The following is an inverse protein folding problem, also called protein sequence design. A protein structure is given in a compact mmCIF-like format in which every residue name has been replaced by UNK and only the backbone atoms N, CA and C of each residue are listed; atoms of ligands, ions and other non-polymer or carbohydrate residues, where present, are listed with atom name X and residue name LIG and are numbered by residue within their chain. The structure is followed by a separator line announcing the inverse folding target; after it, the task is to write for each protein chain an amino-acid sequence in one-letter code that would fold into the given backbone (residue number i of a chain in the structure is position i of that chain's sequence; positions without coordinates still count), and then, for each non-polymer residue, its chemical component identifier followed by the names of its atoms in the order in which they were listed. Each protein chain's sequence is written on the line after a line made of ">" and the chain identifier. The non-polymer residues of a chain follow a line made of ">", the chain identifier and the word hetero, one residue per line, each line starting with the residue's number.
data_IF_632797830030
#
_entry.id   IF_632797830030
#
_cell.length_a   1.000
_cell.length_b   1.000
_cell.length_c   1.000
_cell.angle_alpha   90.00
_cell.angle_beta   90.00
_cell.angle_gamma   90.00
#
_symmetry.space_group_name_H-M   'P 1'
#
loop_
_entity.id
_entity.type
_entity.pdbx_description
1 polymer ?
#
# COMPACT_ATOMS: atom_id res chain seq x y z
N UNK A 1 10.19 7.78 30.87
CA UNK A 1 12.00 7.48 30.86
C UNK A 1 12.51 7.16 29.58
N UNK A 2 11.37 7.00 28.37
CA UNK A 2 11.60 7.31 26.97
C UNK A 2 11.76 8.77 26.38
N UNK A 3 10.86 9.66 26.80
CA UNK A 3 11.28 11.00 26.30
C UNK A 3 12.55 11.26 26.84
N UNK A 4 13.04 10.96 28.06
CA UNK A 4 14.52 11.91 28.66
C UNK A 4 15.33 11.03 27.76
N UNK A 5 15.29 10.15 27.66
CA UNK A 5 16.14 8.83 26.21
C UNK A 5 16.08 9.87 25.19
N UNK A 6 14.89 9.99 24.63
CA UNK A 6 15.09 10.81 23.47
C UNK A 6 15.58 11.75 23.08
N UNK A 7 15.47 12.91 24.08
CA UNK A 7 16.01 14.35 24.55
C UNK A 7 17.14 14.53 25.04
N UNK A 8 18.04 12.86 25.64
CA UNK A 8 19.48 13.01 25.63
C UNK A 8 20.19 12.68 24.56
N UNK A 9 19.63 11.20 23.75
CA UNK A 9 20.01 11.26 22.51
C UNK A 9 20.06 12.70 21.13
N UNK A 10 18.78 13.41 21.43
CA UNK A 10 18.84 15.05 20.64
C UNK A 10 19.71 15.54 20.95
N UNK A 11 19.98 15.85 22.17
CA UNK A 11 21.28 16.87 22.73
C UNK A 11 22.85 16.32 22.43
N UNK A 12 22.78 14.84 22.41
CA UNK A 12 24.39 14.21 21.95
C UNK A 12 24.02 14.57 20.40
N UNK A 13 23.10 14.04 19.34
CA UNK A 13 23.35 14.13 18.61
C UNK A 13 23.49 15.75 17.49
N UNK A 14 22.68 16.78 18.51
CA UNK A 14 23.25 18.42 18.40
C UNK A 14 24.76 18.74 18.58
N UNK A 15 24.79 17.92 19.67
CA UNK A 15 26.44 18.24 20.29
C UNK A 15 27.40 18.08 19.00
N UNK A 16 26.89 16.67 17.92
CA UNK A 16 27.99 15.81 17.34
C UNK A 16 27.56 17.21 15.94
N UNK A 17 26.57 17.26 15.59
CA UNK A 17 26.33 18.64 14.51
C UNK A 17 26.86 19.92 14.64
N UNK A 18 26.90 20.41 15.73
CA UNK A 18 27.15 21.48 16.40
C UNK A 18 29.27 21.40 16.06
N UNK A 19 29.43 20.50 16.66
CA UNK A 19 30.97 19.87 16.93
C UNK A 19 31.61 20.03 15.60
N UNK A 20 30.98 19.00 14.33
CA UNK A 20 31.06 19.30 13.19
C UNK A 20 30.86 20.68 12.49
N UNK A 21 29.79 21.35 12.67
CA UNK A 21 29.93 22.53 11.78
C UNK A 21 30.82 23.88 12.11
N UNK A 22 31.44 23.77 13.98
CA UNK A 22 32.84 24.33 14.35
C UNK A 22 34.05 23.87 13.24
N UNK A 23 33.97 22.67 13.10
CA UNK A 23 35.39 22.24 12.61
C UNK A 23 35.21 22.28 10.99
N UNK A 24 34.50 22.30 10.60
CA UNK A 24 33.86 22.74 8.94
C UNK A 24 33.39 24.13 8.54
N UNK A 25 34.08 25.25 9.93
CA UNK A 25 33.53 26.26 9.41
C UNK A 25 34.25 27.00 7.87
N UNK A 26 35.69 26.34 7.63
CA UNK A 26 36.20 26.98 6.70
C UNK A 26 35.34 27.18 5.20
N UNK A 27 35.65 28.65 4.71
CA UNK A 27 34.67 29.02 3.56
C UNK A 27 34.98 28.20 2.47
N UNK A 28 34.18 27.93 1.32
CA UNK A 28 33.89 27.20 0.11
C UNK A 28 33.32 27.98 -0.65
N UNK A 29 34.02 28.16 -2.22
CA UNK A 29 33.26 28.67 -2.95
C UNK A 29 32.52 27.46 -4.33
N UNK A 30 31.79 27.10 -4.62
CA UNK A 30 31.04 26.44 -5.40
C UNK A 30 31.08 27.29 -6.50
N UNK A 31 31.63 26.06 -7.72
CA UNK A 31 31.68 26.70 -9.07
C UNK A 31 30.82 25.88 -9.89
N UNK A 32 29.69 26.59 -10.19
CA UNK A 32 28.75 26.05 -10.89
C UNK A 32 28.77 26.11 -12.33
N UNK A 33 27.95 25.65 -13.25
CA UNK A 33 28.10 25.74 -14.91
C UNK A 33 27.42 26.78 -15.30
N UNK A 34 28.12 27.21 -16.49
CA UNK A 34 28.64 28.40 -17.34
C UNK A 34 29.23 29.41 -16.18
N UNK A 35 30.33 29.51 -15.54
CA UNK A 35 31.06 30.09 -14.85
C UNK A 35 30.36 31.17 -13.45
N UNK A 36 29.24 30.80 -13.16
CA UNK A 36 28.37 31.24 -11.95
C UNK A 36 29.12 30.76 -10.93
N UNK A 37 29.44 31.29 -9.59
CA UNK A 37 30.02 30.91 -8.37
C UNK A 37 29.43 31.25 -7.71
N UNK A 38 29.35 31.00 -6.37
CA UNK A 38 28.56 30.89 -4.67
C UNK A 38 29.71 31.88 -4.63
N UNK A 39 28.93 32.91 -3.75
CA UNK A 39 29.63 33.14 -2.15
C UNK A 39 30.33 32.64 -1.84
N UNK A 40 31.46 32.97 -1.26
CA UNK A 40 32.16 31.95 -0.03
C UNK A 40 31.45 31.89 1.47
N UNK A 41 31.36 30.36 1.41
CA UNK A 41 29.95 29.90 2.50
C UNK A 41 30.78 28.46 3.13
N UNK A 42 30.40 28.43 4.70
CA UNK A 42 31.03 27.42 4.76
C UNK A 42 30.68 26.37 4.91
N UNK A 43 31.56 25.07 4.59
CA UNK A 43 31.29 23.83 3.73
C UNK A 43 29.98 23.10 4.77
N UNK A 44 29.47 23.11 6.28
CA UNK A 44 28.79 22.47 6.73
C UNK A 44 27.37 23.20 5.97
N UNK A 45 27.20 24.13 5.86
CA UNK A 45 26.11 25.03 5.40
C UNK A 45 25.40 24.08 3.96
N UNK A 46 26.66 24.09 3.21
CA UNK A 46 26.48 22.92 2.04
C UNK A 46 25.81 21.53 1.66
N UNK A 47 26.41 21.52 2.61
CA UNK A 47 26.79 19.84 3.53
C UNK A 47 24.86 19.87 3.95
N UNK A 48 24.38 20.55 4.53
CA UNK A 48 23.48 20.84 5.50
C UNK A 48 22.17 20.94 4.85
N UNK A 49 22.32 21.89 3.17
CA UNK A 49 21.57 22.11 2.63
C UNK A 49 21.19 21.92 1.61
N UNK A 50 21.95 20.75 0.84
CA UNK A 50 22.13 19.56 0.06
C UNK A 50 21.45 18.53 0.58
N UNK A 51 21.51 18.24 1.86
CA UNK A 51 20.72 16.78 2.70
C UNK A 51 19.15 17.14 2.90
N UNK A 52 19.13 18.43 2.93
CA UNK A 52 17.53 19.19 3.14
C UNK A 52 17.21 19.43 1.91
N UNK A 53 17.57 19.64 0.81
CA UNK A 53 17.02 19.29 -0.56
C UNK A 53 16.89 17.94 -0.93
N UNK A 54 17.73 17.15 -0.44
CA UNK A 54 17.54 15.43 -0.42
C UNK A 54 15.98 15.61 -0.09
N UNK A 55 15.93 15.46 1.47
CA UNK A 55 15.35 14.88 1.94
C UNK A 55 13.79 15.25 1.33
N UNK A 56 13.47 16.73 1.15
CA UNK A 56 12.12 17.51 0.69
C UNK A 56 12.24 16.63 -0.92
N UNK A 57 13.50 16.52 -1.57
CA UNK A 57 12.93 15.19 -3.05
C UNK A 57 12.39 14.57 -2.42
N UNK A 58 12.88 13.34 -1.84
CA UNK A 58 11.98 12.38 -1.45
C UNK A 58 10.58 12.32 -0.84
N UNK A 59 10.53 13.68 -0.18
CA UNK A 59 9.48 13.22 0.69
C UNK A 59 8.47 13.49 -0.46
N UNK A 60 9.13 14.44 -1.76
CA UNK A 60 7.85 14.85 -2.73
C UNK A 60 7.97 13.24 -3.76
N UNK A 61 8.72 12.54 -3.69
CA UNK A 61 8.73 11.40 -4.36
C UNK A 61 7.57 10.38 -3.28
N UNK A 62 7.96 10.47 -1.89
CA UNK A 62 6.85 9.69 -1.21
C UNK A 62 5.60 10.03 -1.04
N UNK A 63 5.34 11.06 -1.41
CA UNK A 63 3.94 11.69 -1.26
C UNK A 63 3.20 11.17 -2.25
N UNK A 64 3.57 11.53 -3.68
CA UNK A 64 3.12 11.43 -5.01
C UNK A 64 3.18 9.63 -5.28
N UNK A 65 3.99 8.79 -4.65
CA UNK A 65 3.57 7.29 -4.56
C UNK A 65 2.24 7.51 -3.26
N UNK A 66 2.34 7.66 -2.72
CA UNK A 66 1.31 7.51 -1.40
C UNK A 66 -0.16 7.70 -2.28
N UNK A 67 -0.04 8.82 -3.22
CA UNK A 67 -1.44 9.25 -3.73
C UNK A 67 -1.58 8.39 -4.89
N UNK A 68 -0.57 8.17 -5.59
CA UNK A 68 -0.80 6.77 -6.80
C UNK A 68 -1.53 5.63 -6.08
N UNK A 69 -0.71 5.17 -4.94
CA UNK A 69 -1.41 3.78 -4.07
C UNK A 69 -3.04 4.10 -3.61
N UNK A 70 -3.31 5.31 -3.34
CA UNK A 70 -4.16 5.62 -2.83
C UNK A 70 -5.61 5.51 -3.99
N UNK A 71 -5.53 5.99 -5.39
CA UNK A 71 -5.96 6.06 -6.44
C UNK A 71 -6.26 4.29 -6.57
N UNK A 72 -5.22 3.76 -6.78
CA UNK A 72 -5.02 2.40 -7.39
C UNK A 72 -6.36 1.61 -6.53
N UNK A 73 -6.58 1.98 -4.70
CA UNK A 73 -6.96 0.82 -4.27
C UNK A 73 -8.93 1.52 -4.39
N UNK A 74 -8.91 2.74 -4.38
CA UNK A 74 -9.96 3.29 -5.01
C UNK A 74 -10.80 2.95 -6.33
N UNK A 75 -9.79 2.30 -7.32
CA UNK A 75 -10.47 1.89 -8.62
C UNK A 75 -10.33 0.26 -8.59
N UNK A 76 -9.70 -0.21 -7.71
CA UNK A 76 -9.65 -1.64 -7.23
C UNK A 76 -11.13 -1.41 -7.12
N UNK A 77 -11.58 -1.19 -5.98
CA UNK A 77 -12.70 -1.61 -5.16
C UNK A 77 -13.50 -1.17 -6.48
N UNK A 78 -13.63 -0.18 -7.00
CA UNK A 78 -14.80 0.36 -7.78
C UNK A 78 -14.88 -1.05 -9.17
N UNK A 79 -14.11 -2.30 -9.65
CA UNK A 79 -13.80 -2.83 -10.02
C UNK A 79 -14.54 -3.86 -9.80
N UNK A 80 -14.11 -4.37 -7.85
CA UNK A 80 -14.79 -5.26 -8.00
C UNK A 80 -16.14 -5.24 -7.42
N UNK A 81 -16.48 -3.92 -7.17
CA UNK A 81 -18.09 -4.15 -7.20
C UNK A 81 -18.82 -4.40 -8.35
N UNK A 82 -18.08 -3.45 -9.37
CA UNK A 82 -18.93 -3.86 -11.04
C UNK A 82 -18.95 -5.24 -10.87
N UNK A 83 -18.07 -6.06 -10.92
CA UNK A 83 -17.93 -7.08 -11.56
C UNK A 83 -19.01 -8.00 -10.20
N UNK A 84 -19.30 -7.60 -8.60
CA UNK A 84 -19.89 -8.65 -8.18
C UNK A 84 -21.59 -7.91 -8.84
N UNK A 85 -21.59 -6.74 -9.16
CA UNK A 85 -23.20 -6.58 -9.99
C UNK A 85 -23.40 -7.14 -11.56
N UNK A 86 -22.24 -7.47 -12.05
CA UNK A 86 -22.54 -8.65 -13.16
C UNK A 86 -22.83 -9.87 -12.81
N UNK A 87 -22.00 -10.54 -11.66
CA UNK A 87 -22.38 -11.91 -11.35
C UNK A 87 -24.19 -11.91 -10.72
N UNK A 88 -23.99 -10.96 -9.92
CA UNK A 88 -25.66 -10.40 -9.48
C UNK A 88 -26.68 -10.97 -10.71
N UNK A 89 -26.50 -10.00 -11.79
CA UNK A 89 -27.17 -9.38 -12.84
C UNK A 89 -27.30 -10.87 -13.67
N UNK A 90 -26.17 -11.81 -13.69
CA UNK A 90 -26.38 -12.73 -14.49
C UNK A 90 -27.02 -14.28 -13.99
N UNK A 91 -26.75 -14.21 -12.62
CA UNK A 91 -27.82 -14.99 -11.46
C UNK A 91 -29.04 -14.65 -11.32
N UNK A 92 -29.65 -13.39 -11.68
CA UNK A 92 -30.86 -13.21 -11.91
C UNK A 92 -31.32 -13.24 -13.30
N UNK A 93 -30.82 -13.60 -14.08
CA UNK A 93 -30.98 -13.68 -15.29
C UNK A 93 -32.18 -15.37 -15.78
N UNK A 94 -33.27 -15.43 -16.08
CA UNK A 94 -34.58 -15.78 -15.56
C UNK A 94 -34.36 -17.05 -16.86
N UNK A 95 -33.22 -17.57 -16.50
CA UNK A 95 -33.02 -18.79 -17.29
C UNK A 95 -33.51 -20.03 -16.24
N UNK A 96 -33.81 -20.21 -14.71
CA UNK A 96 -34.06 -20.89 -13.90
C UNK A 96 -35.59 -21.28 -13.73
N UNK A 97 -36.49 -20.19 -14.26
CA UNK A 97 -37.70 -20.19 -14.55
C UNK A 97 -37.70 -21.15 -15.15
N UNK A 98 -37.40 -21.03 -16.43
CA UNK A 98 -38.18 -21.64 -17.88
C UNK A 98 -37.78 -22.99 -17.55
N UNK A 99 -36.23 -23.85 -17.19
CA UNK A 99 -35.74 -25.02 -16.70
C UNK A 99 -36.84 -25.56 -15.72
N UNK A 100 -37.62 -24.84 -14.77
CA UNK A 100 -38.24 -25.52 -14.24
C UNK A 100 -39.86 -25.73 -14.16
N UNK A 101 -40.21 -24.67 -15.16
CA UNK A 101 -41.73 -24.99 -15.76
C UNK A 101 -41.58 -26.11 -16.23
N UNK A 102 -40.91 -26.13 -17.49
CA UNK A 102 -40.69 -27.40 -18.15
C UNK A 102 -40.60 -28.37 -18.09
N UNK A 103 -39.79 -28.68 -16.15
CA UNK A 103 -39.88 -30.02 -15.75
C UNK A 103 -41.05 -30.63 -15.18
N UNK A 104 -41.94 -29.80 -14.60
CA UNK A 104 -42.62 -30.17 -13.57
C UNK A 104 -44.11 -30.59 -14.74
N UNK A 105 -44.13 -30.50 -15.90
CA UNK A 105 -45.03 -30.59 -16.39
C UNK A 105 -44.84 -32.36 -17.38
N UNK A 106 -44.17 -33.03 -16.66
CA UNK A 106 -43.70 -34.70 -17.28
C UNK A 106 -43.48 -35.55 -16.13
N UNK A 107 -44.06 -35.15 -14.66
CA UNK A 107 -43.54 -35.73 -13.44
C UNK A 107 -44.25 -36.63 -12.97
N UNK A 108 -46.06 -36.61 -13.30
CA UNK A 108 -46.86 -36.72 -12.37
C UNK A 108 -47.27 -38.60 -12.90
N UNK A 109 -46.41 -39.30 -12.13
CA UNK A 109 -46.50 -40.81 -11.71
C UNK A 109 -45.19 -41.78 -11.30
N UNK A 110 -44.90 -41.66 -10.39
CA UNK A 110 -44.43 -42.72 -9.85
C UNK A 110 -43.55 -43.12 -8.62
N UNK A 111 -43.91 -43.74 -7.62
CA UNK A 111 -43.51 -44.19 -6.45
C UNK A 111 -42.34 -43.55 -5.44
N UNK A 112 -42.68 -43.41 -4.47
CA UNK A 112 -41.38 -43.18 -3.42
C UNK A 112 -40.58 -44.40 -3.25
N UNK A 113 -39.29 -43.56 -3.02
CA UNK A 113 -38.19 -44.59 -2.32
C UNK A 113 -37.01 -43.94 -1.94
N UNK A 114 -36.34 -44.70 -1.41
CA UNK A 114 -35.81 -45.07 -0.08
C UNK A 114 -35.28 -44.00 0.97
N UNK A 115 -35.87 -44.27 1.96
CA UNK A 115 -34.49 -43.53 3.27
C UNK A 115 -32.77 -43.94 3.16
N UNK A 116 -31.85 -43.34 2.27
CA UNK A 116 -30.30 -43.80 2.07
C UNK A 116 -29.53 -42.85 2.83
N UNK A 117 -29.29 -43.69 4.15
CA UNK A 117 -28.39 -43.49 5.29
C UNK A 117 -26.83 -42.22 4.69
N UNK A 118 -26.36 -41.49 5.22
CA UNK A 118 -25.50 -40.58 4.55
C UNK A 118 -24.05 -41.32 5.22
N UNK A 119 -23.42 -41.96 4.52
CA UNK A 119 -22.05 -42.52 4.70
C UNK A 119 -21.16 -41.39 5.81
N UNK A 120 -20.87 -41.64 6.72
CA UNK A 120 -20.20 -41.28 7.67
C UNK A 120 -18.91 -40.30 7.54
N UNK A 121 -18.44 -39.08 8.12
CA UNK A 121 -17.38 -38.06 7.76
C UNK A 121 -16.17 -38.86 7.36
N UNK A 122 -15.10 -38.46 6.44
CA UNK A 122 -14.23 -38.66 5.95
C UNK A 122 -13.15 -37.78 6.64
N UNK A 123 -12.43 -37.81 7.46
CA UNK A 123 -11.10 -37.04 7.92
C UNK A 123 -10.19 -36.95 7.00
N UNK A 124 -10.09 -35.52 7.02
CA UNK A 124 -8.96 -34.97 6.11
C UNK A 124 -7.58 -34.74 7.29
N UNK A 125 -6.77 -35.29 6.30
CA UNK A 125 -5.57 -35.82 6.85
C UNK A 125 -4.44 -34.44 6.05
N UNK A 126 -4.20 -33.32 7.06
CA UNK A 126 -3.07 -32.65 6.45
C UNK A 126 -1.80 -33.53 6.95
N UNK A 127 -1.15 -33.21 5.92
CA UNK A 127 0.58 -33.77 5.77
C UNK A 127 1.14 -32.57 6.08
N UNK A 128 2.39 -32.35 6.81
CA UNK A 128 3.18 -31.23 7.05
C UNK A 128 4.25 -31.29 6.59
#
# INVERSE_FOLDING_TARGET
>A
MLAIVKFMVFLLVLAIVASFAVKNGDDVILHYYFGLESVPMPLFLVIFGSLVLGALISLLFAVGEQLRLRYTIRSLERKMRRMEEELYSLRNLPLTSELSEKGEAVGEGRTKPPTKEFPAEVPVRYQS
#
